data_IF_505873645894
#
_entry.id   IF_505873645894
#
_cell.length_a   1.000
_cell.length_b   1.000
_cell.length_c   1.000
_cell.angle_alpha   90.00
_cell.angle_beta   90.00
_cell.angle_gamma   90.00
#
_symmetry.space_group_name_H-M   'P 1'
#
loop_
_entity.id
_entity.type
_entity.pdbx_description
1 polymer ?
#
# COMPACT_ATOMS: atom_id res chain seq x y z
N UNK A 1 16.48 2.50 26.22
CA UNK A 1 16.35 0.98 25.23
C UNK A 1 17.15 1.25 24.33
N UNK A 2 17.23 0.25 23.39
CA UNK A 2 17.75 -0.48 22.35
C UNK A 2 18.17 -1.85 21.66
N UNK A 3 17.67 -1.70 20.61
CA UNK A 3 17.52 -2.76 19.62
C UNK A 3 18.87 -3.76 19.72
N UNK A 4 19.39 -4.70 19.94
CA UNK A 4 20.75 -5.57 19.92
C UNK A 4 20.27 -6.33 18.49
N UNK A 5 19.61 -6.89 17.85
CA UNK A 5 19.25 -7.47 16.71
C UNK A 5 18.33 -8.05 16.16
N UNK A 6 18.09 -8.07 15.04
CA UNK A 6 16.76 -8.56 14.68
C UNK A 6 16.96 -9.67 13.66
N UNK A 7 15.82 -10.68 13.90
CA UNK A 7 15.73 -12.35 13.04
C UNK A 7 15.75 -11.85 11.45
N UNK A 8 16.53 -12.70 11.31
CA UNK A 8 16.90 -13.09 9.58
C UNK A 8 15.81 -12.92 9.01
N UNK A 9 14.79 -12.40 9.23
CA UNK A 9 13.41 -12.35 7.89
C UNK A 9 12.24 -12.00 8.73
N UNK A 10 11.13 -11.73 7.98
CA UNK A 10 9.93 -11.52 8.24
C UNK A 10 9.31 -12.07 7.82
N UNK A 11 7.79 -12.35 8.28
CA UNK A 11 7.50 -13.71 8.33
C UNK A 11 5.34 -12.69 8.13
N UNK A 12 5.04 -13.18 7.04
CA UNK A 12 3.78 -13.31 6.46
C UNK A 12 2.91 -13.57 7.81
N UNK A 13 1.77 -12.82 7.86
CA UNK A 13 0.93 -13.71 8.94
C UNK A 13 -0.17 -12.72 9.06
N UNK A 14 -1.20 -13.31 7.62
CA UNK A 14 -2.85 -13.02 7.35
C UNK A 14 -2.33 -11.50 6.83
N UNK A 15 -2.40 -10.16 7.39
CA UNK A 15 -2.33 -8.51 6.72
C UNK A 15 -1.66 -8.02 7.62
N UNK A 16 -0.11 -8.56 8.31
CA UNK A 16 0.61 -8.14 8.76
C UNK A 16 2.12 -9.15 8.42
N UNK A 17 2.57 -8.05 7.98
CA UNK A 17 4.73 -8.31 8.22
C UNK A 17 5.25 -8.69 9.75
N UNK A 18 5.69 -9.84 10.61
CA UNK A 18 6.11 -9.88 11.82
C UNK A 18 7.75 -10.17 11.68
N UNK A 19 8.28 -9.51 12.80
CA UNK A 19 9.88 -9.64 13.03
C UNK A 19 9.76 -9.84 14.27
N UNK A 20 10.72 -10.75 14.78
CA UNK A 20 11.44 -10.86 16.45
C UNK A 20 12.43 -9.99 16.24
N UNK A 21 12.97 -9.39 17.81
CA UNK A 21 14.09 -8.70 17.83
C UNK A 21 14.09 -8.71 19.26
N UNK A 22 15.36 -8.59 19.98
CA UNK A 22 16.13 -8.09 21.04
C UNK A 22 15.59 -6.81 21.48
N UNK A 23 15.13 -6.63 22.37
CA UNK A 23 14.57 -5.47 22.96
C UNK A 23 15.44 -5.58 24.18
N UNK A 24 16.22 -4.40 25.04
CA UNK A 24 17.06 -3.90 25.98
C UNK A 24 16.31 -2.89 26.72
N UNK A 25 16.61 -2.52 28.09
CA UNK A 25 15.56 -1.47 28.76
C UNK A 25 16.82 -0.40 28.62
N UNK A 26 17.74 -1.02 28.79
CA UNK A 26 18.97 0.38 29.01
C UNK A 26 19.70 0.19 27.19
N UNK A 27 20.79 1.35 27.64
CA UNK A 27 21.58 1.14 26.44
C UNK A 27 22.14 0.08 25.90
N UNK A 28 23.10 -0.41 25.29
CA UNK A 28 24.21 -1.63 25.05
C UNK A 28 24.79 -1.66 25.99
N UNK A 29 25.47 -0.70 26.30
CA UNK A 29 26.86 -1.04 27.53
C UNK A 29 26.19 -0.43 28.81
N UNK A 30 24.65 -0.21 29.39
CA UNK A 30 24.19 -0.08 30.37
C UNK A 30 24.69 -1.21 31.84
N UNK A 31 24.29 -0.48 32.94
CA UNK A 31 24.80 -1.38 33.89
C UNK A 31 23.75 -2.71 34.55
N UNK A 32 24.45 -3.84 34.82
CA UNK A 32 23.50 -5.23 34.45
C UNK A 32 22.69 -4.73 35.18
N UNK A 33 22.35 -4.79 36.80
CA UNK A 33 21.38 -4.79 37.93
C UNK A 33 19.87 -3.96 37.13
N UNK A 34 20.14 -3.22 36.47
CA UNK A 34 19.10 -2.75 35.92
C UNK A 34 18.80 -2.98 34.37
N UNK A 35 19.45 -4.14 33.43
CA UNK A 35 19.52 -4.32 32.46
C UNK A 35 18.89 -5.45 32.21
N UNK A 36 17.62 -5.64 31.25
CA UNK A 36 16.65 -6.57 31.27
C UNK A 36 17.19 -6.64 29.55
N UNK A 37 16.91 -8.11 29.14
CA UNK A 37 16.76 -8.48 28.37
C UNK A 37 15.45 -9.57 27.40
N UNK A 38 15.01 -8.93 26.59
CA UNK A 38 13.66 -9.90 25.80
C UNK A 38 13.51 -9.95 24.62
N UNK A 39 13.54 -10.94 23.73
CA UNK A 39 12.90 -10.99 22.53
C UNK A 39 11.31 -10.64 22.59
N UNK A 40 11.18 -9.32 22.04
CA UNK A 40 10.06 -8.47 21.68
C UNK A 40 9.56 -8.90 19.58
N UNK A 41 8.26 -8.71 19.53
CA UNK A 41 7.61 -8.88 18.30
C UNK A 41 7.20 -7.39 17.78
N UNK A 42 7.76 -6.99 16.52
CA UNK A 42 7.76 -5.51 15.87
C UNK A 42 6.55 -6.77 14.70
N UNK A 43 5.06 -5.56 14.46
CA UNK A 43 4.39 -6.08 13.53
C UNK A 43 4.25 -4.63 12.61
N UNK A 44 3.95 -5.02 11.49
CA UNK A 44 3.65 -4.51 10.24
C UNK A 44 2.43 -4.01 9.47
N UNK A 45 1.55 -3.33 9.05
CA UNK A 45 0.66 -3.86 7.99
C UNK A 45 1.39 -3.99 6.58
N UNK A 46 0.82 -5.52 5.78
CA UNK A 46 1.78 -6.15 4.41
C UNK A 46 1.47 -5.48 3.58
N UNK A 47 2.81 -4.94 3.16
CA UNK A 47 3.26 -3.95 2.34
C UNK A 47 2.96 -2.65 2.81
N UNK A 48 2.92 -2.01 3.60
CA UNK A 48 2.65 -0.94 4.52
C UNK A 48 3.52 -0.30 5.47
N UNK A 49 4.96 -0.44 5.03
CA UNK A 49 5.88 0.33 5.80
C UNK A 49 5.92 1.67 5.68
N UNK A 50 5.55 2.18 4.62
CA UNK A 50 5.01 3.40 4.57
C UNK A 50 3.89 4.09 3.99
N UNK A 51 2.86 5.31 4.04
CA UNK A 51 1.91 5.44 3.67
C UNK A 51 2.30 7.23 2.92
N UNK A 52 1.86 7.50 2.22
CA UNK A 52 1.18 9.11 1.55
C UNK A 52 -0.05 8.97 1.97
N UNK A 53 -0.25 10.36 2.96
CA UNK A 53 -1.49 10.67 3.90
C UNK A 53 -1.75 11.88 3.30
N UNK A 54 -3.42 11.80 3.28
CA UNK A 54 -4.14 12.99 3.06
C UNK A 54 -4.79 13.49 4.16
N UNK A 55 -4.77 14.58 4.24
CA UNK A 55 -5.46 15.17 5.69
C UNK A 55 -6.82 15.62 5.45
N UNK A 56 -7.63 16.65 5.91
CA UNK A 56 -9.31 17.25 5.40
C UNK A 56 -9.14 17.83 4.15
N UNK A 57 -7.61 18.04 3.29
CA UNK A 57 -7.38 18.49 2.05
C UNK A 57 -7.56 17.54 1.59
N UNK A 58 -8.12 16.87 -0.29
CA UNK A 58 -7.64 16.70 -1.44
C UNK A 58 -6.40 16.32 -1.99
N UNK A 59 -5.36 15.21 -1.53
CA UNK A 59 -4.49 15.24 -2.22
C UNK A 59 -4.63 14.35 -3.24
N UNK A 60 -3.36 14.39 -3.91
CA UNK A 60 -3.18 13.62 -5.44
C UNK A 60 -1.86 13.21 -5.47
N UNK A 61 -1.56 11.91 -6.18
CA UNK A 61 -0.91 11.04 -6.06
C UNK A 61 -0.83 10.30 -7.68
N UNK A 62 0.19 10.84 -8.69
CA UNK A 62 0.53 10.71 -9.80
C UNK A 62 1.77 9.41 -10.34
N UNK A 63 1.28 8.33 -10.72
CA UNK A 63 2.76 7.56 -10.80
C UNK A 63 3.38 7.87 -11.87
N UNK A 64 4.56 7.49 -12.72
CA UNK A 64 5.24 7.50 -13.75
C UNK A 64 4.49 6.28 -14.58
N UNK A 65 4.48 6.92 -15.99
CA UNK A 65 4.00 5.88 -16.83
C UNK A 65 4.22 4.42 -16.62
N UNK A 66 3.30 3.52 -16.64
CA UNK A 66 3.33 1.86 -15.96
C UNK A 66 3.29 1.11 -17.51
N UNK A 67 3.95 0.07 -17.64
CA UNK A 67 3.18 -0.87 -18.68
C UNK A 67 3.22 -2.24 -17.86
N UNK A 68 2.31 -2.76 -18.31
CA UNK A 68 1.41 -4.19 -17.44
C UNK A 68 0.53 -4.54 -18.94
N UNK A 69 0.35 -6.19 -18.13
CA UNK A 69 -1.13 -6.78 -19.47
C UNK A 69 -1.85 -6.37 -19.31
N UNK A 70 -2.31 -5.23 -18.25
CA UNK A 70 -4.06 -5.31 -17.81
C UNK A 70 -4.33 -6.21 -16.75
N UNK A 71 -5.50 -5.98 -16.31
CA UNK A 71 -5.71 -6.84 -14.91
C UNK A 71 -6.16 -6.00 -13.90
N UNK A 72 -6.59 -6.64 -13.03
CA UNK A 72 -7.15 -5.95 -11.19
C UNK A 72 -6.81 -5.21 -10.45
N UNK A 73 -6.61 -4.38 -10.33
CA UNK A 73 -5.91 -3.13 -10.00
C UNK A 73 -6.21 -3.28 -8.27
N UNK A 74 -5.66 -3.59 -7.50
CA UNK A 74 -5.65 -3.85 -5.96
C UNK A 74 -5.02 -2.85 -5.33
N UNK A 75 -5.40 -1.91 -4.46
CA UNK A 75 -5.02 -0.87 -3.40
C UNK A 75 -4.97 -1.51 -2.33
N UNK A 76 -3.94 -0.85 -1.61
CA UNK A 76 -3.67 -1.50 0.14
C UNK A 76 -3.87 -0.03 0.90
N UNK A 77 -4.64 0.57 1.29
CA UNK A 77 -4.83 2.13 2.10
C UNK A 77 -5.96 1.73 3.01
N UNK A 78 -5.75 2.38 3.73
CA UNK A 78 -7.14 3.37 4.64
C UNK A 78 -7.45 4.52 4.29
N UNK A 79 -8.86 4.07 3.84
CA UNK A 79 -9.37 5.17 2.82
C UNK A 79 -10.56 5.96 3.44
N UNK A 80 -10.98 6.84 3.62
CA UNK A 80 -12.35 7.97 4.02
C UNK A 80 -12.92 8.19 2.53
N UNK A 81 -12.09 8.32 1.63
CA UNK A 81 -11.86 8.60 0.30
C UNK A 81 -11.39 8.66 -0.74
N UNK A 82 -11.13 7.45 -1.49
CA UNK A 82 -10.06 7.42 -2.28
C UNK A 82 -10.75 6.90 -3.61
N UNK A 83 -10.22 7.68 -4.83
CA UNK A 83 -10.33 7.21 -6.34
C UNK A 83 -9.24 6.96 -6.83
N UNK A 84 -9.91 6.69 -7.81
CA UNK A 84 -8.48 6.13 -8.85
C UNK A 84 -9.04 6.59 -10.41
N UNK A 85 -8.12 7.11 -10.94
CA UNK A 85 -8.25 7.47 -12.71
C UNK A 85 -6.98 6.81 -13.30
N UNK A 86 -7.19 6.61 -14.08
CA UNK A 86 -6.55 5.56 -15.35
C UNK A 86 -6.04 6.39 -16.92
N UNK A 87 -4.74 6.90 -16.60
CA UNK A 87 -4.49 8.50 -17.80
C UNK A 87 -3.59 7.75 -18.79
N UNK A 88 -3.74 8.54 -19.89
CA UNK A 88 -2.63 7.94 -21.06
C UNK A 88 -1.06 8.45 -20.44
N UNK A 89 0.00 8.16 -21.43
CA UNK A 89 0.93 9.07 -20.88
C UNK A 89 1.21 10.00 -21.12
N UNK A 90 0.33 11.14 -21.75
CA UNK A 90 -0.12 12.57 -21.46
C UNK A 90 -0.85 13.36 -20.50
N UNK A 91 -1.06 11.99 -19.15
CA UNK A 91 -1.57 12.92 -18.37
C UNK A 91 -3.76 12.84 -18.66
N UNK A 92 -3.69 12.92 -20.17
CA UNK A 92 -5.44 12.78 -19.96
C UNK A 92 -6.38 11.60 -19.66
N UNK A 93 -6.94 11.74 -18.51
CA UNK A 93 -8.16 10.40 -18.62
C UNK A 93 -8.42 9.76 -19.72
N UNK A 94 -8.16 8.14 -19.38
CA UNK A 94 -8.63 7.30 -20.51
C UNK A 94 -10.17 7.04 -20.47
N UNK A 95 -11.08 7.27 -21.44
CA UNK A 95 -12.70 7.31 -21.36
C UNK A 95 -13.24 6.18 -20.62
N UNK A 96 -14.07 6.78 -19.53
CA UNK A 96 -14.71 5.42 -18.91
C UNK A 96 -13.61 5.03 -17.18
N UNK A 97 -12.45 5.40 -17.40
CA UNK A 97 -11.59 5.56 -16.39
C UNK A 97 -11.54 6.56 -15.47
N UNK A 98 -12.01 7.53 -15.55
CA UNK A 98 -11.96 8.65 -14.72
C UNK A 98 -12.08 8.72 -13.34
N UNK A 99 -11.65 9.49 -12.26
CA UNK A 99 -12.30 9.36 -10.81
C UNK A 99 -13.50 10.03 -10.88
N UNK A 100 -14.50 10.48 -11.64
CA UNK A 100 -16.20 10.40 -11.84
C UNK A 100 -16.84 8.59 -12.21
N UNK A 101 -15.81 8.15 -12.77
CA UNK A 101 -16.50 7.03 -13.35
C UNK A 101 -16.02 6.16 -11.96
N UNK A 102 -15.30 6.23 -11.18
CA UNK A 102 -14.36 5.22 -10.32
C UNK A 102 -15.61 5.17 -9.10
N UNK A 103 -15.33 3.61 -8.79
CA UNK A 103 -16.17 3.52 -7.36
C UNK A 103 -15.41 4.16 -6.11
N UNK A 104 -15.91 4.50 -5.39
CA UNK A 104 -14.72 5.49 -4.52
C UNK A 104 -14.46 4.10 -3.52
N UNK A 105 -13.29 3.99 -2.82
CA UNK A 105 -12.95 3.34 -2.11
C UNK A 105 -12.74 3.73 -0.35
N UNK A 106 -13.44 2.51 0.46
CA UNK A 106 -13.85 3.24 1.80
C UNK A 106 -13.29 2.30 2.26
N UNK A 107 -12.84 2.64 3.62
CA UNK A 107 -12.29 1.34 5.25
C UNK A 107 -11.02 1.35 4.87
N UNK A 108 -10.36 0.27 5.58
CA UNK A 108 -9.23 -0.22 5.82
C UNK A 108 -9.05 -1.65 5.02
N UNK A 109 -8.18 -1.82 3.98
CA UNK A 109 -8.04 -3.00 3.69
C UNK A 109 -6.72 -3.58 2.76
N UNK A 110 -5.92 -4.38 2.79
CA UNK A 110 -4.40 -4.19 2.08
C UNK A 110 -4.93 -4.81 1.07
N UNK A 111 -5.74 -5.15 0.21
CA UNK A 111 -6.52 -5.11 -1.04
C UNK A 111 -7.78 -4.63 -1.42
N UNK A 112 -8.08 -3.71 -1.46
CA UNK A 112 -9.14 -2.95 -2.07
C UNK A 112 -9.12 -3.42 -3.62
N UNK A 113 -10.40 -3.78 -3.79
CA UNK A 113 -10.48 -4.06 -5.85
C UNK A 113 -11.17 -2.73 -6.19
N UNK A 114 -10.05 -2.10 -7.24
CA UNK A 114 -10.75 -1.15 -7.81
C UNK A 114 -12.05 -1.07 -8.74
N UNK A 115 -12.59 -0.67 -9.05
CA UNK A 115 -13.67 -0.71 -10.11
C UNK A 115 -13.91 0.74 -10.56
N UNK A 116 -13.95 0.92 -11.81
CA UNK A 116 -15.23 1.72 -12.37
C UNK A 116 -16.60 1.51 -12.83
N UNK A 117 -17.39 2.35 -13.60
CA UNK A 117 -18.76 2.04 -13.53
C UNK A 117 -18.93 1.03 -14.51
N UNK A 118 -17.84 0.57 -15.86
CA UNK A 118 -18.40 -0.07 -16.55
C UNK A 118 -17.11 -1.04 -16.93
N UNK A 119 -16.24 -0.91 -15.59
CA UNK A 119 -14.79 -1.58 -16.21
C UNK A 119 -14.41 -2.05 -14.60
N UNK A 120 -13.65 -3.33 -14.01
CA UNK A 120 -13.07 -3.66 -13.08
C UNK A 120 -11.60 -3.83 -13.35
N UNK A 121 -11.19 -3.81 -14.65
CA UNK A 121 -9.78 -4.12 -15.16
C UNK A 121 -9.16 -3.05 -15.77
N UNK A 122 -8.19 -3.17 -15.88
CA UNK A 122 -7.04 -1.91 -16.23
C UNK A 122 -7.24 -2.14 -17.74
N UNK A 123 -7.01 -1.06 -19.13
CA UNK A 123 -6.87 -1.77 -20.12
C UNK A 123 -5.47 -2.27 -20.11
N UNK A 124 -5.25 -3.27 -21.23
CA UNK A 124 -4.15 -3.68 -21.32
C UNK A 124 -3.42 -3.16 -22.75
N UNK A 125 -1.79 -3.49 -22.89
CA UNK A 125 -1.40 -2.89 -24.22
C UNK A 125 -0.52 -1.94 -24.48
N UNK A 126 -0.98 -0.88 -23.68
CA UNK A 126 -0.82 0.71 -23.79
C UNK A 126 -0.13 0.55 -21.88
N UNK A 127 1.43 1.83 -22.31
CA UNK A 127 1.72 2.71 -21.75
C UNK A 127 0.37 3.58 -20.64
N UNK A 128 0.19 3.50 -19.41
CA UNK A 128 -0.99 4.86 -18.54
C UNK A 128 -0.20 5.00 -17.54
N UNK A 129 -1.13 5.86 -16.50
CA UNK A 129 -0.77 6.52 -15.14
C UNK A 129 -1.81 6.46 -14.64
N UNK A 130 -1.60 5.80 -13.08
CA UNK A 130 -2.10 5.86 -12.06
C UNK A 130 -2.55 7.07 -11.58
N UNK A 131 -3.73 7.66 -11.53
CA UNK A 131 -3.79 8.61 -10.49
C UNK A 131 -4.71 8.77 -9.55
N UNK A 132 -4.25 8.87 -8.17
CA UNK A 132 -4.94 8.61 -7.03
C UNK A 132 -5.76 9.94 -6.48
N UNK A 133 -6.65 10.19 -6.24
CA UNK A 133 -7.48 11.31 -5.12
C UNK A 133 -7.66 10.80 -3.80
N UNK A 134 -7.42 11.38 -2.79
CA UNK A 134 -7.83 10.86 -1.63
C UNK A 134 -7.85 12.08 -0.75
N UNK A 135 -8.81 11.83 0.36
CA UNK A 135 -8.70 12.93 1.65
C UNK A 135 -9.23 11.53 2.67
N UNK A 136 -8.86 12.15 3.62
CA UNK A 136 -8.84 11.56 5.21
C UNK A 136 -8.13 10.25 5.09
N UNK A 137 -6.98 10.16 4.29
CA UNK A 137 -7.06 8.55 3.84
C UNK A 137 -4.76 8.54 3.77
N UNK A 138 -5.06 7.13 3.86
CA UNK A 138 -3.66 6.87 3.87
C UNK A 138 -3.41 5.20 2.60
N UNK A 139 -2.26 5.70 2.06
CA UNK A 139 -2.00 4.71 0.63
C UNK A 139 -0.47 4.32 1.01
N UNK A 140 -0.85 3.23 0.93
CA UNK A 140 0.47 2.13 0.93
C UNK A 140 0.91 1.75 -0.30
N UNK A 141 0.27 0.86 -0.92
CA UNK A 141 0.97 0.36 -2.11
C UNK A 141 -0.01 -0.11 -2.85
N UNK A 142 0.34 -0.31 -4.16
CA UNK A 142 -0.90 -0.89 -5.02
C UNK A 142 -0.16 -2.32 -5.95
N UNK A 143 -1.19 -2.76 -6.77
CA UNK A 143 -0.89 -3.80 -7.43
C UNK A 143 -1.87 -4.08 -8.41
N UNK A 144 -1.41 -4.41 -9.98
CA UNK A 144 -2.20 -5.14 -10.89
C UNK A 144 -1.92 -6.52 -11.11
N UNK A 145 -3.07 -7.63 -11.13
CA UNK A 145 -3.46 -8.93 -11.03
C UNK A 145 -3.58 -8.96 -12.00
N UNK A 146 -2.68 -9.39 -13.48
CA UNK A 146 -2.92 -9.80 -15.10
C UNK A 146 -3.60 -11.38 -14.41
N UNK A 147 -4.69 -11.24 -15.54
CA UNK A 147 -5.63 -12.51 -15.57
C UNK A 147 -5.18 -13.56 -16.05
N UNK A 148 -3.99 -14.39 -16.24
CA UNK A 148 -3.14 -15.70 -15.72
C UNK A 148 -3.55 -15.79 -15.05
N UNK A 149 -3.92 -16.70 -14.69
CA UNK A 149 -3.86 -18.07 -13.66
C UNK A 149 -2.13 -18.59 -13.93
N UNK A 150 -1.47 -18.39 -12.97
CA UNK A 150 -0.44 -19.17 -13.48
C UNK A 150 -0.71 -20.92 -13.50
N UNK A 151 -0.76 -21.40 -14.38
CA UNK A 151 -1.19 -22.82 -14.71
C UNK A 151 0.21 -23.43 -13.99
#
# INVERSE_FOLDING_TARGET
GCILGVANGVVTVGNELWTYYTAITTTHGGFIPEKRITIALAKWRLDGFVSLDAGEEEGMVRTVPLECLGGRLEVNAVANHLSVAVLDPSGAPIPGYSHADCMPLRGDSVCHTVAWRDHDTIPANHPFRLEFRMRKSSLYSFRVLSGRNPG
#
